data_IF_960139539422
#
_entry.id   IF_960139539422
#
_cell.length_a   1.000
_cell.length_b   1.000
_cell.length_c   1.000
_cell.angle_alpha   90.00
_cell.angle_beta   90.00
_cell.angle_gamma   90.00
#
_symmetry.space_group_name_H-M   'P 1'
#
loop_
_entity.id
_entity.type
_entity.pdbx_description
1 polymer ?
#
# COMPACT_ATOMS: atom_id res chain seq x y z
N UNK A 1 17.96 -8.77 13.53
CA UNK A 1 18.56 -7.62 14.78
C UNK A 1 17.81 -6.66 15.66
N UNK A 2 17.68 -5.75 14.36
CA UNK A 2 17.46 -4.40 15.12
C UNK A 2 15.62 -4.36 16.02
N UNK A 3 14.73 -4.87 15.17
CA UNK A 3 13.54 -5.34 15.74
C UNK A 3 13.84 -5.58 16.90
N UNK A 4 14.63 -6.75 17.67
CA UNK A 4 14.73 -7.18 18.76
C UNK A 4 15.57 -6.11 19.67
N UNK A 5 15.99 -5.79 19.73
CA UNK A 5 17.14 -4.66 20.20
C UNK A 5 15.99 -3.44 20.52
N UNK A 6 14.91 -3.22 19.46
CA UNK A 6 13.81 -2.20 19.74
C UNK A 6 12.46 -2.82 20.81
N UNK A 7 12.85 -3.88 21.20
CA UNK A 7 11.90 -4.58 21.97
C UNK A 7 10.76 -5.38 21.03
N UNK A 8 10.62 -5.30 19.83
CA UNK A 8 9.79 -5.86 19.04
C UNK A 8 9.86 -7.49 18.70
N UNK A 9 8.72 -7.83 18.61
CA UNK A 9 8.77 -9.42 17.84
C UNK A 9 8.94 -9.55 16.47
N UNK A 10 9.97 -10.19 15.93
CA UNK A 10 10.93 -10.19 14.67
C UNK A 10 9.46 -11.19 14.07
N UNK A 11 9.43 -10.82 13.10
CA UNK A 11 8.49 -12.02 11.90
C UNK A 11 9.21 -13.09 11.66
N UNK A 12 10.31 -12.66 11.30
CA UNK A 12 10.90 -13.88 10.51
C UNK A 12 12.54 -13.93 10.90
N UNK A 13 13.44 -14.74 10.74
CA UNK A 13 14.93 -14.91 11.02
C UNK A 13 15.26 -14.92 10.09
N UNK A 14 16.18 -14.24 9.50
CA UNK A 14 17.04 -14.54 8.25
C UNK A 14 18.56 -15.08 9.09
N UNK A 15 19.37 -15.87 7.75
CA UNK A 15 20.52 -16.09 8.60
C UNK A 15 21.22 -15.78 7.34
N UNK A 16 22.50 -15.10 7.95
CA UNK A 16 23.69 -14.69 6.53
C UNK A 16 24.71 -15.66 7.25
N UNK A 17 25.61 -16.27 5.94
CA UNK A 17 26.79 -17.21 5.82
C UNK A 17 27.82 -17.26 4.87
N UNK A 18 29.29 -17.46 5.24
CA UNK A 18 29.97 -17.48 4.07
C UNK A 18 29.71 -18.83 3.25
N UNK A 19 28.41 -19.65 3.64
CA UNK A 19 28.87 -20.97 2.67
C UNK A 19 27.56 -19.98 1.13
N UNK A 20 28.18 -20.59 0.02
CA UNK A 20 27.67 -20.98 -1.18
C UNK A 20 26.30 -21.42 -1.35
N UNK A 21 24.76 -21.16 -1.88
CA UNK A 21 23.59 -21.57 -1.66
C UNK A 21 23.99 -23.16 -2.61
N UNK A 22 24.84 -23.92 -2.78
CA UNK A 22 25.39 -25.31 -3.24
C UNK A 22 25.37 -25.60 -2.53
N UNK A 23 26.72 -25.21 -1.45
CA UNK A 23 27.00 -26.14 0.05
C UNK A 23 25.65 -26.12 0.67
N UNK A 24 24.96 -25.08 0.81
CA UNK A 24 23.90 -24.83 1.61
C UNK A 24 23.01 -25.78 1.74
N UNK A 25 22.57 -26.35 0.51
CA UNK A 25 21.86 -27.28 -0.38
C UNK A 25 22.01 -28.65 -0.11
N UNK A 26 23.93 -28.52 -0.11
CA UNK A 26 24.50 -30.08 -0.21
C UNK A 26 24.09 -30.43 1.50
N UNK A 27 24.13 -29.35 2.39
CA UNK A 27 24.04 -29.71 3.74
C UNK A 27 23.13 -29.91 4.69
N UNK A 28 21.61 -29.40 3.64
CA UNK A 28 20.05 -29.42 4.61
C UNK A 28 19.52 -30.01 3.11
N UNK A 29 19.50 -31.93 3.14
CA UNK A 29 18.35 -32.80 2.56
C UNK A 29 17.20 -31.62 1.93
N UNK A 30 16.23 -31.13 3.16
CA UNK A 30 14.88 -30.19 3.30
C UNK A 30 15.28 -28.93 2.33
N UNK A 31 16.41 -28.46 1.52
CA UNK A 31 16.80 -27.22 1.19
C UNK A 31 16.03 -26.94 -0.20
N UNK A 32 15.61 -25.86 -0.48
CA UNK A 32 15.38 -25.36 -1.68
C UNK A 32 16.22 -24.36 -2.23
N UNK A 33 16.53 -23.87 -3.37
CA UNK A 33 17.48 -22.38 -3.77
C UNK A 33 16.28 -21.68 -4.82
N UNK A 34 15.73 -20.95 -4.04
CA UNK A 34 14.79 -19.52 -4.98
C UNK A 34 16.10 -18.58 -5.31
N UNK A 35 14.91 -17.69 -6.46
CA UNK A 35 15.91 -16.88 -6.81
C UNK A 35 16.47 -16.80 -8.32
N UNK A 36 16.02 -15.98 -9.11
CA UNK A 36 17.30 -15.84 -10.42
C UNK A 36 17.94 -14.86 -10.48
N UNK A 37 18.23 -13.92 -9.78
CA UNK A 37 18.93 -12.77 -9.64
C UNK A 37 20.01 -12.86 -8.55
N UNK A 38 18.94 -13.15 -7.24
CA UNK A 38 19.50 -13.60 -5.56
C UNK A 38 19.24 -14.71 -5.96
N UNK A 39 20.33 -15.81 -5.51
CA UNK A 39 20.21 -17.30 -4.74
C UNK A 39 20.25 -17.21 -3.35
N UNK A 40 18.51 -17.77 -2.99
CA UNK A 40 18.34 -17.69 -1.46
C UNK A 40 18.12 -19.03 -1.24
N UNK A 41 18.36 -19.70 0.14
CA UNK A 41 18.48 -21.43 0.39
C UNK A 41 17.41 -20.88 1.12
N UNK A 42 15.78 -21.73 1.35
CA UNK A 42 14.64 -21.78 2.12
C UNK A 42 15.28 -23.36 2.47
N UNK A 43 15.65 -23.36 3.61
CA UNK A 43 15.44 -24.25 4.57
C UNK A 43 14.07 -24.49 5.59
N UNK A 44 13.24 -25.87 4.99
CA UNK A 44 11.76 -26.34 5.15
C UNK A 44 11.93 -26.98 6.44
N UNK A 45 11.96 -26.95 7.79
CA UNK A 45 10.89 -26.97 8.77
C UNK A 45 9.33 -27.32 9.26
N UNK A 46 9.31 -28.24 8.43
CA UNK A 46 7.48 -28.81 8.38
C UNK A 46 7.13 -27.54 7.34
N UNK A 47 5.98 -26.81 8.35
CA UNK A 47 5.66 -25.29 7.69
C UNK A 47 6.65 -23.82 8.07
N UNK A 48 7.55 -24.59 8.53
CA UNK A 48 8.34 -22.97 8.72
C UNK A 48 9.18 -23.05 7.69
N UNK A 49 9.98 -22.17 7.35
CA UNK A 49 10.64 -21.88 6.30
C UNK A 49 12.35 -20.81 7.08
N UNK A 50 13.69 -20.85 6.93
CA UNK A 50 13.90 -20.39 7.30
C UNK A 50 15.00 -20.06 6.09
N UNK A 51 15.30 -18.91 6.02
CA UNK A 51 16.33 -17.82 4.54
C UNK A 51 17.76 -17.84 5.26
N UNK A 52 18.37 -18.57 4.30
CA UNK A 52 19.58 -18.55 4.41
C UNK A 52 20.51 -17.59 3.47
N UNK A 53 20.83 -16.51 3.32
CA UNK A 53 22.09 -16.27 2.16
C UNK A 53 22.86 -16.08 2.63
N UNK A 54 23.81 -16.05 1.56
CA UNK A 54 25.46 -15.88 1.32
C UNK A 54 25.81 -14.40 1.23
N UNK A 55 27.10 -14.27 2.08
CA UNK A 55 27.64 -13.11 2.41
C UNK A 55 28.13 -13.02 1.06
N UNK A 56 27.91 -11.30 0.51
CA UNK A 56 27.89 -10.76 -0.97
C UNK A 56 28.74 -9.29 -0.68
N UNK A 57 29.83 -9.29 -1.43
CA UNK A 57 30.56 -7.85 -2.29
C UNK A 57 29.57 -7.11 -2.82
N UNK A 58 30.19 -5.81 -2.90
CA UNK A 58 30.11 -5.05 -3.84
C UNK A 58 30.87 -5.38 -5.36
N UNK A 59 29.99 -4.68 -6.30
CA UNK A 59 30.63 -4.88 -7.76
C UNK A 59 31.43 -4.18 -8.02
N UNK A 60 33.10 -4.53 -8.28
CA UNK A 60 34.03 -3.46 -8.42
C UNK A 60 33.43 -2.92 -9.76
N UNK A 61 33.61 -1.75 -10.12
CA UNK A 61 32.96 -1.15 -10.95
C UNK A 61 34.49 -1.36 -12.57
N UNK A 62 35.22 -2.33 -12.49
CA UNK A 62 36.37 -2.87 -13.54
C UNK A 62 36.14 -3.99 -13.67
N UNK A 63 35.17 -5.04 -13.10
CA UNK A 63 34.91 -6.51 -14.02
C UNK A 63 33.96 -6.22 -15.13
N UNK A 64 34.18 -6.18 -16.60
CA UNK A 64 33.78 -6.26 -17.63
C UNK A 64 33.00 -7.81 -17.35
N UNK A 65 32.05 -8.39 -16.09
CA UNK A 65 31.19 -8.69 -15.79
C UNK A 65 29.52 -9.04 -16.65
N UNK A 66 29.04 -10.47 -16.99
CA UNK A 66 28.00 -10.95 -17.21
C UNK A 66 26.49 -10.29 -16.14
N UNK A 67 26.86 -9.13 -16.16
CA UNK A 67 25.52 -8.89 -14.97
C UNK A 67 25.10 -7.65 -15.06
N UNK A 68 26.05 -6.60 -15.89
CA UNK A 68 25.16 -5.09 -15.87
C UNK A 68 24.43 -4.73 -17.29
N UNK A 69 23.49 -4.14 -17.45
CA UNK A 69 22.62 -3.86 -18.37
C UNK A 69 23.41 -2.44 -18.72
N UNK A 70 22.97 -2.01 -20.05
CA UNK A 70 23.39 -0.50 -20.28
C UNK A 70 22.79 0.43 -19.97
N UNK A 71 21.66 0.18 -19.06
CA UNK A 71 21.00 1.07 -18.00
C UNK A 71 21.60 1.06 -16.77
N UNK A 72 22.25 0.75 -16.62
CA UNK A 72 22.84 0.18 -14.97
C UNK A 72 22.40 -0.28 -13.95
N UNK A 73 21.53 -1.16 -14.05
CA UNK A 73 20.82 -2.26 -13.58
C UNK A 73 21.04 -3.82 -13.62
N UNK A 74 22.00 -3.63 -12.46
CA UNK A 74 22.88 -4.98 -11.95
C UNK A 74 21.60 -6.62 -12.00
N UNK A 75 22.17 -7.49 -13.06
CA UNK A 75 21.32 -8.57 -13.67
C UNK A 75 21.30 -9.60 -12.54
N UNK A 76 23.12 -9.98 -12.32
CA UNK A 76 22.96 -11.53 -11.35
C UNK A 76 23.80 -10.22 -10.26
N UNK A 77 23.90 -10.60 -8.82
CA UNK A 77 24.26 -9.76 -7.96
C UNK A 77 24.73 -11.35 -6.77
N UNK A 78 25.43 -12.14 -7.19
CA UNK A 78 26.20 -13.27 -6.87
C UNK A 78 27.53 -13.63 -6.57
N UNK A 79 28.02 -11.85 -6.43
CA UNK A 79 29.70 -12.02 -6.03
C UNK A 79 29.59 -12.04 -4.40
N UNK A 80 30.51 -12.93 -3.83
CA UNK A 80 30.10 -13.65 -2.51
C UNK A 80 31.51 -12.61 -2.00
N UNK A 81 31.26 -12.55 -0.76
CA UNK A 81 32.20 -11.94 0.10
C UNK A 81 32.05 -11.93 1.53
N UNK A 82 32.90 -10.93 2.44
CA UNK A 82 33.02 -11.08 3.94
C UNK A 82 31.09 -10.72 4.47
N UNK A 83 31.64 -10.94 6.05
CA UNK A 83 30.52 -10.42 6.89
C UNK A 83 30.50 -8.94 6.65
N UNK A 84 31.84 -8.33 6.99
CA UNK A 84 32.22 -6.41 6.34
C UNK A 84 31.42 -6.48 5.09
N UNK A 85 31.66 -6.94 3.97
CA UNK A 85 31.23 -6.18 2.47
C UNK A 85 29.41 -6.53 2.61
N UNK A 86 29.12 -7.79 3.58
CA UNK A 86 27.57 -7.99 3.41
C UNK A 86 27.10 -6.90 4.11
N UNK A 87 27.61 -6.15 5.07
CA UNK A 87 27.18 -4.88 5.81
C UNK A 87 27.10 -4.20 5.11
N UNK A 88 28.41 -3.44 4.63
CA UNK A 88 28.46 -2.08 3.79
C UNK A 88 27.72 -2.26 2.37
N UNK A 89 27.51 -3.19 1.82
CA UNK A 89 26.18 -3.44 0.94
C UNK A 89 25.09 -2.99 0.97
N UNK A 90 24.24 -2.88 2.47
CA UNK A 90 22.99 -2.80 2.67
C UNK A 90 22.52 -1.29 2.44
N UNK A 91 20.99 -1.12 3.07
CA UNK A 91 20.93 -0.17 2.51
C UNK A 91 20.74 1.19 3.24
N UNK A 92 20.20 0.35 5.14
CA UNK A 92 20.40 1.68 6.23
C UNK A 92 21.09 0.65 7.45
N UNK A 93 22.16 1.88 8.05
CA UNK A 93 23.03 1.26 8.88
C UNK A 93 22.08 0.49 10.06
N UNK A 94 20.91 0.94 10.55
CA UNK A 94 20.44 0.01 11.41
C UNK A 94 19.85 -1.62 10.84
N UNK A 95 20.04 -1.59 9.89
CA UNK A 95 19.03 -2.82 8.91
C UNK A 95 20.84 -3.75 8.75
N UNK A 96 22.23 -3.15 9.13
CA UNK A 96 22.96 -4.08 9.11
C UNK A 96 23.98 -4.47 10.24
N UNK A 97 22.95 -5.04 11.01
CA UNK A 97 23.26 -5.64 12.62
C UNK A 97 23.36 -7.03 12.06
N UNK A 98 24.30 -7.91 12.83
CA UNK A 98 23.79 -9.12 12.78
C UNK A 98 24.15 -9.39 14.24
N UNK A 99 23.75 -10.59 14.23
CA UNK A 99 23.90 -11.63 16.07
C UNK A 99 24.86 -13.00 15.72
N UNK A 100 26.30 -12.97 16.34
CA UNK A 100 26.92 -13.66 16.12
C UNK A 100 26.33 -14.80 17.31
N UNK A 101 26.06 -16.33 16.94
CA UNK A 101 25.90 -17.03 17.80
C UNK A 101 27.12 -17.79 18.52
N UNK A 102 28.24 -17.87 18.26
CA UNK A 102 29.36 -18.49 18.83
C UNK A 102 29.70 -17.22 20.32
N UNK A 103 29.58 -16.71 20.10
CA UNK A 103 29.66 -15.57 21.23
C UNK A 103 28.54 -14.57 21.88
N UNK A 104 27.18 -14.79 21.42
CA UNK A 104 25.83 -13.99 21.40
C UNK A 104 26.14 -12.52 21.03
N UNK A 105 27.52 -11.93 20.66
CA UNK A 105 27.56 -10.60 20.51
C UNK A 105 26.68 -10.39 19.20
N UNK A 106 26.59 -8.59 19.26
CA UNK A 106 25.83 -8.02 18.43
C UNK A 106 26.93 -7.56 17.32
N UNK A 107 27.13 -7.88 16.23
CA UNK A 107 28.32 -7.36 14.99
C UNK A 107 27.47 -6.23 14.37
N UNK A 108 28.62 -5.03 14.44
CA UNK A 108 28.35 -3.76 13.79
C UNK A 108 29.50 -3.02 13.50
N UNK A 109 29.31 -2.88 11.97
CA UNK A 109 30.54 -2.45 10.76
C UNK A 109 29.81 -1.31 10.57
N UNK A 110 28.55 -0.30 10.51
CA UNK A 110 28.15 0.95 9.66
C UNK A 110 28.05 1.96 11.04
N UNK A 111 27.94 1.65 12.49
CA UNK A 111 27.64 2.58 13.04
C UNK A 111 26.23 1.89 13.56
N UNK A 112 25.18 1.33 13.32
CA UNK A 112 23.76 0.75 13.08
C UNK A 112 23.40 1.11 14.78
N UNK A 113 24.02 0.14 15.93
CA UNK A 113 23.94 0.84 16.99
C UNK A 113 23.53 2.11 18.22
N UNK A 114 24.43 2.81 17.09
CA UNK A 114 24.07 4.15 17.51
C UNK A 114 23.24 4.94 16.73
N UNK A 115 23.12 4.62 15.73
CA UNK A 115 21.72 5.45 15.20
C UNK A 115 20.29 4.58 15.54
N UNK A 116 20.63 3.57 16.34
CA UNK A 116 19.53 2.92 16.73
C UNK A 116 18.80 3.29 18.35
N UNK A 117 19.86 3.85 18.81
CA UNK A 117 20.09 4.18 20.09
C UNK A 117 19.63 5.77 20.05
N UNK A 118 20.14 6.69 18.76
CA UNK A 118 19.69 7.87 18.71
C UNK A 118 18.23 8.14 17.86
N UNK A 119 17.19 6.99 17.60
CA UNK A 119 16.07 7.09 16.80
C UNK A 119 16.62 7.85 14.96
N UNK A 120 17.62 7.36 14.94
CA UNK A 120 17.91 8.17 13.56
C UNK A 120 17.90 6.59 12.17
N UNK A 121 17.78 7.28 11.32
CA UNK A 121 17.42 6.68 9.82
C UNK A 121 18.65 6.77 9.24
N UNK A 122 19.94 6.16 8.78
CA UNK A 122 21.01 6.86 8.62
C UNK A 122 21.23 5.60 7.29
N UNK A 123 21.28 6.67 5.56
CA UNK A 123 21.77 5.27 4.43
C UNK A 123 23.32 4.86 5.01
N UNK A 124 23.84 3.67 4.03
CA UNK A 124 25.02 3.38 4.49
C UNK A 124 25.79 4.21 2.96
N UNK A 125 27.10 4.21 3.11
CA UNK A 125 27.58 4.84 1.96
C UNK A 125 27.00 6.68 2.08
N UNK A 126 27.38 6.89 0.34
CA UNK A 126 26.78 8.32 0.23
C UNK A 126 25.64 8.47 -0.60
N UNK A 127 24.98 9.05 0.35
CA UNK A 127 23.23 9.16 -0.33
C UNK A 127 22.65 9.18 -1.50
N UNK A 128 23.46 10.20 -2.01
CA UNK A 128 23.65 10.31 -3.51
C UNK A 128 23.48 9.22 -4.46
N UNK A 129 24.92 8.84 -4.63
CA UNK A 129 25.10 7.76 -5.10
C UNK A 129 24.50 6.12 -5.19
N UNK A 130 24.11 6.10 -4.06
CA UNK A 130 23.25 4.83 -3.31
C UNK A 130 21.72 5.03 -3.66
N UNK A 131 21.07 6.29 -4.03
CA UNK A 131 19.77 6.65 -4.57
C UNK A 131 19.69 6.51 -5.83
N UNK A 132 20.68 6.52 -6.38
CA UNK A 132 21.05 6.67 -7.97
C UNK A 132 21.38 5.62 -8.83
N UNK A 133 21.62 4.69 -7.80
CA UNK A 133 21.59 3.45 -8.19
C UNK A 133 20.61 2.66 -7.84
N UNK A 134 19.83 3.12 -6.49
CA UNK A 134 18.12 2.40 -6.65
C UNK A 134 17.56 3.38 -5.79
N UNK A 135 16.74 4.27 -6.70
CA UNK A 135 15.69 5.48 -6.31
C UNK A 135 14.66 4.41 -5.62
N UNK A 136 14.56 3.32 -5.64
CA UNK A 136 13.45 2.62 -4.88
C UNK A 136 13.74 3.04 -3.18
N UNK A 137 15.00 3.12 -2.84
CA UNK A 137 16.08 3.34 -1.63
C UNK A 137 14.86 4.61 -0.68
N UNK A 138 14.71 5.26 -1.48
CA UNK A 138 14.30 7.01 -0.91
C UNK A 138 12.43 6.12 -0.33
N UNK A 139 11.80 5.00 -1.00
CA UNK A 139 10.76 4.46 -0.27
C UNK A 139 11.01 4.13 0.60
N UNK A 140 12.18 3.19 0.73
CA UNK A 140 12.32 2.44 1.61
C UNK A 140 12.61 2.89 3.06
N UNK A 141 13.85 4.35 2.82
CA UNK A 141 13.31 4.79 3.62
C UNK A 141 12.65 6.06 4.46
N UNK A 142 11.11 6.35 4.03
CA UNK A 142 10.03 6.70 3.93
C UNK A 142 9.27 5.91 4.69
N UNK A 143 9.10 4.03 4.50
CA UNK A 143 8.88 3.22 5.03
C UNK A 143 8.93 2.78 6.54
N UNK A 144 10.82 2.87 6.88
CA UNK A 144 11.33 2.47 7.97
C UNK A 144 11.46 4.06 8.90
N UNK A 145 11.40 4.69 8.47
CA UNK A 145 11.37 6.28 8.99
C UNK A 145 9.46 6.12 9.56
N UNK A 146 8.77 5.69 9.11
CA UNK A 146 7.30 5.50 9.56
C UNK A 146 7.16 3.87 10.49
N UNK A 147 7.78 2.95 10.00
CA UNK A 147 7.22 2.05 10.82
C UNK A 147 8.12 2.09 12.55
N UNK A 148 9.45 2.54 12.55
CA UNK A 148 10.53 2.89 13.52
C UNK A 148 10.62 3.92 14.42
N UNK A 149 9.52 4.99 13.61
CA UNK A 149 9.79 6.13 14.51
C UNK A 149 10.70 7.34 14.83
N UNK A 150 11.46 6.89 13.11
CA UNK A 150 12.85 7.01 13.51
C UNK A 150 12.84 8.50 12.79
N UNK A 151 13.58 9.45 13.32
CA UNK A 151 14.18 10.80 11.81
C UNK A 151 15.10 10.24 10.98
N UNK A 152 14.37 11.51 9.96
CA UNK A 152 15.82 10.55 8.90
C UNK A 152 17.18 11.10 8.87
N UNK A 153 18.03 10.92 8.79
CA UNK A 153 19.19 11.92 8.52
C UNK A 153 19.17 13.04 7.47
N UNK A 154 19.71 14.60 8.26
CA UNK A 154 19.26 15.63 7.19
C UNK A 154 19.98 15.30 6.21
N UNK A 155 21.51 15.47 5.55
CA UNK A 155 21.96 14.87 4.68
C UNK A 155 21.21 13.98 3.78
N UNK A 156 20.65 12.83 4.26
CA UNK A 156 19.79 12.01 3.25
C UNK A 156 18.44 12.85 3.31
N UNK A 157 17.66 13.42 4.15
CA UNK A 157 16.81 13.92 3.71
C UNK A 157 16.93 14.96 2.58
N UNK A 158 18.06 15.71 2.46
CA UNK A 158 18.01 16.89 1.25
C UNK A 158 18.01 16.22 0.03
N UNK A 159 19.32 15.04 0.41
CA UNK A 159 19.29 13.90 -1.18
C UNK A 159 17.71 13.44 -1.77
N UNK A 160 17.09 12.86 -0.91
CA UNK A 160 15.72 12.61 -1.31
C UNK A 160 14.88 13.38 -2.05
N UNK A 161 14.58 14.54 -1.37
CA UNK A 161 14.48 15.98 -1.88
C UNK A 161 14.93 16.52 -3.87
N UNK A 162 16.05 15.96 -3.42
CA UNK A 162 16.73 16.52 -4.68
C UNK A 162 16.74 15.36 -5.79
N UNK A 163 16.40 13.79 -5.79
CA UNK A 163 16.53 12.81 -7.04
C UNK A 163 15.24 12.03 -6.84
N UNK A 164 14.02 12.95 -6.00
CA UNK A 164 12.58 12.15 -6.00
C UNK A 164 12.33 11.89 -7.46
N UNK A 165 12.34 12.85 -8.85
CA UNK A 165 12.49 12.79 -9.99
C UNK A 165 13.11 11.00 -10.79
N UNK A 166 13.83 10.51 -9.87
CA UNK A 166 14.12 9.11 -9.96
C UNK A 166 13.45 8.48 -10.04
N UNK A 167 12.16 8.36 -9.74
CA UNK A 167 10.89 7.26 -9.36
C UNK A 167 10.41 7.01 -10.36
N UNK A 168 10.68 7.60 -11.29
CA UNK A 168 9.97 8.03 -12.73
C UNK A 168 10.55 6.82 -13.38
N UNK A 169 12.35 6.56 -13.22
CA UNK A 169 12.79 5.96 -13.99
C UNK A 169 12.64 3.96 -13.57
N UNK A 170 11.93 3.78 -12.22
CA UNK A 170 11.63 2.51 -11.50
C UNK A 170 10.50 1.80 -12.08
N UNK A 171 10.77 0.25 -12.36
CA UNK A 171 9.72 -0.41 -12.98
C UNK A 171 8.49 0.34 -12.36
N UNK A 172 7.02 -0.28 -12.69
CA UNK A 172 5.58 0.09 -12.35
C UNK A 172 5.58 -1.00 -11.15
N UNK A 173 5.58 -2.32 -11.95
CA UNK A 173 5.36 -3.49 -10.66
C UNK A 173 6.53 -3.53 -9.59
N UNK A 174 7.47 -2.74 -9.50
CA UNK A 174 8.52 -2.48 -8.59
C UNK A 174 8.02 -1.49 -7.35
N UNK A 175 7.24 -0.86 -8.03
CA UNK A 175 6.65 0.30 -7.35
C UNK A 175 5.17 -0.03 -6.53
N UNK A 176 4.93 -1.01 -7.22
CA UNK A 176 3.21 -1.68 -6.70
C UNK A 176 3.93 -2.45 -5.38
N UNK A 177 4.82 -3.57 -5.61
CA UNK A 177 5.63 -4.08 -4.39
C UNK A 177 5.70 -3.03 -3.20
N UNK A 178 6.43 -2.03 -3.29
CA UNK A 178 6.92 -0.93 -2.33
C UNK A 178 5.63 -0.23 -1.83
N UNK A 179 4.74 0.08 -2.45
CA UNK A 179 3.48 0.61 -2.05
C UNK A 179 2.58 -0.55 -1.05
N UNK A 180 2.55 -1.76 -1.32
CA UNK A 180 2.21 -2.22 -0.67
C UNK A 180 3.10 -2.54 1.04
N UNK A 181 4.38 -2.50 0.42
CA UNK A 181 4.94 -2.43 1.65
C UNK A 181 4.79 -1.36 2.80
N UNK A 182 4.51 0.08 2.22
CA UNK A 182 4.13 0.73 2.73
C UNK A 182 3.19 1.18 3.46
N UNK A 183 2.25 0.28 2.86
CA UNK A 183 0.18 0.64 3.48
C UNK A 183 -0.22 -0.27 3.89
N UNK A 184 0.48 -1.77 4.26
CA UNK A 184 -0.28 -3.10 4.72
C UNK A 184 0.91 -3.09 5.61
N UNK A 185 1.86 -2.70 6.64
CA UNK A 185 2.43 -2.98 7.92
C UNK A 185 2.05 -2.99 9.13
N UNK A 186 0.81 -1.93 9.00
CA UNK A 186 0.17 -1.34 10.38
C UNK A 186 1.05 0.34 10.48
N UNK A 187 1.63 0.62 9.57
CA UNK A 187 1.92 2.37 9.91
C UNK A 187 1.54 2.94 8.47
N UNK A 188 0.57 2.60 8.11
CA UNK A 188 -0.20 3.09 6.61
C UNK A 188 -0.51 4.57 6.28
N UNK A 189 -0.48 5.53 7.79
CA UNK A 189 -0.81 6.65 7.91
C UNK A 189 0.26 7.41 8.39
N UNK A 190 1.16 6.79 8.67
CA UNK A 190 2.31 7.63 9.23
C UNK A 190 3.44 7.39 7.98
N UNK A 191 3.26 6.25 7.36
CA UNK A 191 4.38 6.34 5.93
C UNK A 191 3.44 7.38 4.80
N UNK A 192 1.98 7.25 4.92
CA UNK A 192 1.79 8.33 4.04
C UNK A 192 1.97 9.89 4.47
N UNK A 193 2.35 10.24 5.69
CA UNK A 193 2.74 11.63 6.13
C UNK A 193 3.85 11.56 5.72
N UNK A 194 5.11 10.89 5.95
CA UNK A 194 6.61 10.88 5.70
C UNK A 194 6.48 11.02 3.88
N UNK A 195 5.86 10.61 3.38
CA UNK A 195 6.07 10.51 1.42
C UNK A 195 5.79 11.64 1.46
N UNK A 196 4.48 12.57 2.03
CA UNK A 196 4.39 13.75 1.47
C UNK A 196 5.04 14.82 2.06
N UNK A 197 5.76 14.93 3.32
CA UNK A 197 6.75 15.90 3.55
C UNK A 197 7.73 15.39 3.02
N UNK A 198 8.48 14.26 1.89
CA UNK A 198 9.28 14.28 1.58
C UNK A 198 9.40 14.20 -0.31
N UNK A 199 8.21 14.95 -0.04
CA UNK A 199 7.94 15.29 -1.36
C UNK A 199 7.48 13.58 -2.89
N UNK A 200 7.40 12.95 -2.14
CA UNK A 200 7.68 11.16 -3.00
C UNK A 200 6.38 10.65 -3.40
N UNK A 201 5.01 11.20 -2.54
CA UNK A 201 4.01 10.50 -2.76
C UNK A 201 3.30 11.05 -4.27
N UNK A 202 3.54 11.93 -4.77
CA UNK A 202 2.94 12.28 -6.06
C UNK A 202 4.22 11.24 -7.09
N UNK A 203 4.80 10.73 -6.77
CA UNK A 203 5.45 9.58 -7.53
C UNK A 203 4.70 8.47 -7.92
N UNK A 204 3.90 8.31 -7.40
CA UNK A 204 3.44 7.34 -6.98
C UNK A 204 1.75 7.16 -7.18
N UNK A 205 0.95 8.03 -6.84
CA UNK A 205 -0.11 8.91 -7.15
C UNK A 205 -0.39 10.26 -7.44
N UNK A 206 0.14 10.95 -8.84
CA UNK A 206 0.44 11.89 -9.43
C UNK A 206 -1.22 12.20 -9.38
N UNK A 207 -2.32 11.98 -9.78
CA UNK A 207 -3.88 12.31 -9.93
C UNK A 207 -4.09 12.97 -8.60
N UNK A 208 -3.74 12.08 -7.50
CA UNK A 208 -4.22 12.19 -6.29
C UNK A 208 -3.34 13.27 -5.71
N UNK A 209 -2.08 13.51 -5.98
CA UNK A 209 -1.00 14.28 -5.60
C UNK A 209 -1.45 15.79 -5.81
N UNK A 210 -1.65 15.53 -7.14
CA UNK A 210 -2.37 17.01 -8.14
C UNK A 210 -3.22 17.46 -7.02
N UNK A 211 -4.83 16.99 -6.79
CA UNK A 211 -5.42 17.24 -5.99
C UNK A 211 -5.41 18.44 -4.30
N UNK A 212 -4.48 16.99 -4.05
CA UNK A 212 -3.72 17.54 -2.56
C UNK A 212 -2.56 18.77 -2.74
N UNK A 213 -2.56 18.82 -3.43
CA UNK A 213 -1.57 20.07 -3.94
C UNK A 213 -2.01 21.81 -3.89
N UNK A 214 -3.44 21.39 -4.37
CA UNK A 214 -4.59 22.37 -4.67
C UNK A 214 -5.32 22.48 -3.20
N UNK A 215 -4.80 21.60 -2.21
CA UNK A 215 -5.71 21.96 -1.06
C UNK A 215 -7.41 21.43 -1.05
N UNK A 216 -7.34 20.66 -1.51
CA UNK A 216 -8.48 19.10 -1.47
C UNK A 216 -8.40 18.51 -0.26
N UNK A 217 -8.90 19.15 0.83
CA UNK A 217 -9.15 18.96 1.98
C UNK A 217 -10.04 17.78 2.42
N UNK A 218 -10.84 17.62 1.55
CA UNK A 218 -11.77 16.31 1.27
C UNK A 218 -10.69 14.85 1.11
N UNK A 219 -10.43 15.07 0.27
CA UNK A 219 -9.13 13.63 -0.18
C UNK A 219 -8.09 13.72 0.64
N UNK A 220 -7.91 14.57 1.50
CA UNK A 220 -6.57 14.46 2.34
C UNK A 220 -7.27 13.55 3.59
N UNK A 221 -8.51 13.94 4.24
CA UNK A 221 -9.45 13.68 4.84
C UNK A 221 -9.68 12.05 4.87
N UNK A 222 -10.16 11.73 3.75
CA UNK A 222 -10.83 10.50 3.07
C UNK A 222 -9.09 9.29 3.23
N UNK A 223 -8.12 9.93 2.78
CA UNK A 223 -7.30 8.82 2.23
C UNK A 223 -6.35 8.74 3.98
N UNK A 224 -6.30 9.88 5.13
CA UNK A 224 -5.90 9.29 6.32
C UNK A 224 -7.01 8.69 7.28
N UNK A 225 -7.89 8.88 6.90
CA UNK A 225 -9.22 7.84 7.33
C UNK A 225 -8.99 6.35 7.27
N UNK A 226 -8.90 6.70 5.99
CA UNK A 226 -8.80 5.17 5.34
C UNK A 226 -7.79 4.04 6.09
N UNK A 227 -6.19 5.09 5.65
CA UNK A 227 -5.05 4.21 6.73
C UNK A 227 -4.96 4.04 7.49
N UNK A 228 -5.56 5.36 8.71
CA UNK A 228 -5.95 5.28 9.83
C UNK A 228 -6.53 3.76 10.28
N UNK A 229 -8.10 3.60 9.95
CA UNK A 229 -8.80 2.08 9.77
C UNK A 229 -8.25 0.91 8.91
N UNK A 230 -7.04 0.59 8.15
CA UNK A 230 -6.14 0.06 7.53
C UNK A 230 -5.25 -0.31 8.83
N UNK A 231 -4.47 0.15 9.46
CA UNK A 231 -3.51 0.34 10.61
C UNK A 231 -4.03 -0.55 11.89
N UNK A 232 -5.64 0.26 12.38
CA UNK A 232 -6.26 -0.33 13.10
C UNK A 232 -6.22 -1.75 13.27
N UNK A 233 -7.02 -2.27 11.67
CA UNK A 233 -7.70 -3.75 11.21
C UNK A 233 -6.27 -4.63 11.60
N UNK A 234 -5.12 -4.37 11.08
CA UNK A 234 -3.94 -4.76 10.99
C UNK A 234 -3.18 -4.95 12.61
N UNK A 235 -3.20 -3.75 13.33
CA UNK A 235 -3.09 -4.73 15.02
C UNK A 235 -3.94 -5.12 15.23
N UNK A 236 -4.82 -5.28 15.01
CA UNK A 236 -6.07 -6.27 15.40
C UNK A 236 -5.88 -7.66 14.69
N UNK A 237 -4.91 -7.68 14.00
CA UNK A 237 -4.91 -9.48 13.27
C UNK A 237 -5.52 -9.55 12.34
N UNK A 238 -6.39 -8.35 11.86
CA UNK A 238 -7.09 -8.57 10.36
C UNK A 238 -6.70 -8.34 9.32
N UNK A 239 -7.25 -8.88 8.19
CA UNK A 239 -6.35 -8.81 6.75
C UNK A 239 -7.36 -7.61 5.93
N UNK A 240 -6.39 -7.35 5.55
CA UNK A 240 -6.36 -5.78 4.82
C UNK A 240 -6.49 -6.13 2.94
N UNK A 241 -7.25 -5.90 2.17
CA UNK A 241 -7.50 -6.14 0.89
C UNK A 241 -6.72 -5.40 0.10
N UNK A 242 -5.71 -5.07 -0.99
CA UNK A 242 -5.20 -3.92 -1.13
C UNK A 242 -6.02 -3.63 -2.46
N UNK A 243 -6.86 -3.83 -2.92
CA UNK A 243 -7.78 -3.06 -3.84
C UNK A 243 -9.01 -2.12 -2.92
N UNK A 244 -9.08 -2.26 -2.09
CA UNK A 244 -10.03 -1.19 -0.98
C UNK A 244 -8.59 0.13 -0.54
N UNK A 245 -7.50 -0.53 -0.24
CA UNK A 245 -6.35 0.58 -0.11
C UNK A 245 -6.15 1.16 -1.15
N UNK A 246 -5.87 0.82 -2.68
CA UNK A 246 -6.31 1.42 -4.19
C UNK A 246 -7.43 2.36 -3.98
N UNK A 247 -8.67 1.98 -3.99
CA UNK A 247 -9.95 2.19 -4.25
C UNK A 247 -10.28 3.37 -2.96
N UNK A 248 -9.60 3.31 -1.96
CA UNK A 248 -9.54 5.07 -1.21
C UNK A 248 -8.29 5.89 -1.63
N UNK A 249 -7.11 5.39 -2.38
CA UNK A 249 -6.42 6.34 -2.62
C UNK A 249 -6.65 7.22 -3.74
N UNK A 250 -7.42 6.40 -4.76
CA UNK A 250 -7.36 7.09 -6.14
C UNK A 250 -8.95 7.41 -6.11
N UNK A 251 -9.93 7.62 -4.82
CA UNK A 251 -11.44 7.79 -4.44
C UNK A 251 -11.49 9.78 -5.13
N UNK A 252 -10.54 10.57 -4.35
CA UNK A 252 -10.56 11.88 -5.25
C UNK A 252 -10.54 12.11 -6.34
N UNK A 253 -9.33 11.52 -7.58
CA UNK A 253 -10.04 11.85 -8.56
C UNK A 253 -10.74 11.43 -9.46
N UNK A 254 -11.21 10.40 -8.93
CA UNK A 254 -12.12 9.13 -9.53
C UNK A 254 -13.83 9.60 -9.19
N UNK A 255 -13.61 10.87 -8.03
CA UNK A 255 -15.08 11.64 -7.78
C UNK A 255 -14.81 12.68 -8.63
N UNK A 256 -13.80 13.52 -8.54
CA UNK A 256 -13.87 14.66 -9.54
C UNK A 256 -13.98 14.27 -10.67
N UNK A 257 -13.73 13.34 -11.48
CA UNK A 257 -14.00 13.11 -12.62
C UNK A 257 -15.11 12.53 -13.06
N UNK A 258 -15.69 12.04 -12.20
CA UNK A 258 -17.58 11.36 -12.40
C UNK A 258 -18.33 12.80 -11.75
N UNK A 259 -18.16 13.51 -11.25
CA UNK A 259 -18.96 14.83 -10.85
C UNK A 259 -19.07 15.32 -12.18
N UNK A 260 -18.03 15.90 -12.70
CA UNK A 260 -17.95 15.97 -14.60
C UNK A 260 -18.61 15.63 -14.88
N UNK A 261 -18.76 14.51 -15.40
CA UNK A 261 -19.56 13.22 -16.24
C UNK A 261 -21.02 14.19 -16.03
N UNK A 262 -21.13 13.94 -14.62
CA UNK A 262 -22.91 13.63 -13.61
C UNK A 262 -23.36 15.41 -14.54
N UNK A 263 -22.42 16.17 -14.45
CA UNK A 263 -23.14 17.57 -14.78
C UNK A 263 -23.35 17.75 -16.61
N UNK A 264 -22.78 17.10 -17.57
CA UNK A 264 -22.78 16.57 -18.33
C UNK A 264 -23.95 15.68 -18.71
N UNK A 265 -24.47 15.44 -17.73
CA UNK A 265 -25.78 14.75 -17.61
C UNK A 265 -25.90 12.99 -17.64
N UNK A 266 -24.72 12.42 -17.17
CA UNK A 266 -24.63 11.09 -17.22
C UNK A 266 -25.26 10.30 -16.01
N UNK A 267 -25.86 9.56 -16.06
CA UNK A 267 -26.32 8.77 -14.48
C UNK A 267 -24.83 8.60 -13.52
N UNK A 268 -24.65 8.84 -12.44
CA UNK A 268 -23.86 8.58 -11.37
C UNK A 268 -23.22 6.61 -11.91
N UNK A 269 -24.13 5.77 -12.34
CA UNK A 269 -23.07 4.66 -12.27
C UNK A 269 -22.09 4.66 -13.94
N UNK A 270 -22.40 5.02 -14.52
CA UNK A 270 -21.76 5.36 -15.62
C UNK A 270 -20.78 6.43 -15.42
N UNK A 271 -20.88 7.47 -14.80
CA UNK A 271 -19.78 8.15 -14.42
C UNK A 271 -18.86 7.59 -14.08
N UNK A 272 -19.15 7.14 -12.79
CA UNK A 272 -18.05 5.92 -11.56
C UNK A 272 -17.67 5.17 -12.83
N UNK A 273 -17.91 4.66 -13.93
CA UNK A 273 -17.60 3.53 -14.31
C UNK A 273 -16.16 4.05 -15.47
N UNK A 274 -17.06 5.29 -15.76
CA UNK A 274 -16.20 5.76 -17.01
C UNK A 274 -14.98 6.59 -16.29
N UNK A 275 -15.07 7.11 -15.10
CA UNK A 275 -14.26 8.06 -14.54
C UNK A 275 -12.82 6.88 -13.79
N UNK A 276 -13.53 5.67 -13.01
CA UNK A 276 -12.82 4.90 -12.61
C UNK A 276 -11.90 4.15 -14.13
N UNK A 277 -12.32 3.86 -15.12
CA UNK A 277 -11.78 3.86 -16.35
C UNK A 277 -10.36 4.38 -16.39
N UNK A 278 -10.60 5.61 -16.77
CA UNK A 278 -9.82 6.69 -16.91
C UNK A 278 -8.54 6.79 -15.72
N UNK A 279 -8.78 7.10 -14.48
CA UNK A 279 -8.38 7.00 -13.20
C UNK A 279 -7.41 6.03 -13.70
N UNK A 280 -7.91 4.85 -13.53
CA UNK A 280 -7.08 3.65 -13.18
C UNK A 280 -5.99 3.07 -14.66
N UNK A 281 -6.35 3.66 -16.08
CA UNK A 281 -5.62 3.37 -16.52
C UNK A 281 -4.48 4.34 -16.91
N UNK A 282 -4.46 5.95 -16.27
CA UNK A 282 -3.51 6.56 -16.02
C UNK A 282 -2.73 6.30 -14.83
N UNK A 283 -3.00 5.31 -13.37
CA UNK A 283 -2.55 4.98 -12.45
C UNK A 283 -1.57 3.95 -12.86
N UNK A 284 -1.81 3.56 -13.98
CA UNK A 284 -1.10 2.06 -14.65
C UNK A 284 0.07 2.61 -15.26
N UNK A 285 0.58 3.91 -15.61
CA UNK A 285 1.78 3.91 -16.03
C UNK A 285 2.78 4.23 -15.06
N UNK A 286 2.37 4.44 -13.80
CA UNK A 286 3.15 4.72 -12.47
C UNK A 286 3.43 3.60 -11.97
N UNK A 287 2.15 3.30 -11.34
CA UNK A 287 2.22 1.93 -10.18
C UNK A 287 1.12 0.94 -11.03
N UNK A 288 1.73 -0.25 -11.27
CA UNK A 288 1.25 -1.97 -11.91
C UNK A 288 0.47 -2.32 -10.93
N UNK A 289 -0.82 -1.92 -11.20
CA UNK A 289 -2.03 -2.89 -9.78
C UNK A 289 -2.86 -3.61 -10.89
N UNK A 290 -1.97 -5.21 -10.34
CA UNK A 290 -2.91 -6.60 -11.07
C UNK A 290 -4.46 -6.27 -11.03
N UNK A 291 -4.70 -6.78 -11.94
CA UNK A 291 -6.27 -6.87 -12.44
C UNK A 291 -6.93 -7.42 -11.45
N UNK A 292 -6.36 -8.50 -10.68
CA UNK A 292 -7.01 -9.26 -9.51
C UNK A 292 -7.16 -8.04 -8.46
N UNK A 293 -6.62 -6.97 -8.33
CA UNK A 293 -7.07 -5.82 -7.56
C UNK A 293 -7.72 -4.50 -8.49
N UNK A 294 -7.24 -4.12 -9.19
CA UNK A 294 -8.04 -3.11 -10.01
C UNK A 294 -9.49 -3.55 -10.48
N UNK A 295 -9.50 -4.87 -10.76
CA UNK A 295 -11.10 -5.12 -10.98
C UNK A 295 -12.13 -4.92 -10.25
N UNK A 296 -11.68 -5.41 -8.34
CA UNK A 296 -12.79 -4.57 -7.10
C UNK A 296 -12.69 -3.54 -6.56
N UNK A 297 -11.52 -2.70 -7.62
CA UNK A 297 -11.64 -0.88 -7.10
C UNK A 297 -12.76 -1.03 -8.02
N UNK A 298 -13.19 -1.06 -8.63
CA UNK A 298 -13.81 -0.36 -10.05
C UNK A 298 -15.14 -0.84 -8.99
N UNK A 299 -15.42 -2.16 -9.16
CA UNK A 299 -16.34 -3.00 -8.10
C UNK A 299 -16.91 -1.84 -7.04
N UNK A 300 -16.17 -1.37 -6.03
CA UNK A 300 -16.13 -0.71 -4.75
C UNK A 300 -16.54 0.50 -5.46
N UNK A 301 -15.92 1.27 -6.34
CA UNK A 301 -16.71 2.51 -6.46
C UNK A 301 -18.00 2.73 -6.85
N UNK A 302 -18.39 1.85 -8.24
CA UNK A 302 -19.70 1.72 -8.77
C UNK A 302 -20.54 1.19 -7.80
N UNK A 303 -20.11 0.22 -7.00
CA UNK A 303 -21.53 0.01 -6.15
C UNK A 303 -22.02 1.17 -4.90
N UNK A 304 -21.26 2.48 -5.03
CA UNK A 304 -21.52 3.21 -4.39
C UNK A 304 -22.83 4.02 -5.14
N UNK A 305 -22.82 4.25 -6.19
CA UNK A 305 -24.36 4.56 -6.63
C UNK A 305 -25.46 3.70 -6.94
N UNK A 306 -24.83 2.32 -6.66
CA UNK A 306 -26.03 1.21 -6.40
C UNK A 306 -26.73 1.34 -4.66
N UNK A 307 -26.00 1.57 -4.28
CA UNK A 307 -26.53 1.36 -2.54
C UNK A 307 -27.26 2.50 -2.30
N UNK A 308 -27.13 3.87 -2.77
CA UNK A 308 -28.15 4.58 -3.30
C UNK A 308 -29.58 4.60 -3.56
N UNK A 309 -29.23 3.30 -4.69
CA UNK A 309 -30.85 2.93 -4.90
C UNK A 309 -31.54 1.58 -3.94
N UNK A 310 -31.92 1.69 -3.21
CA UNK A 310 -32.49 1.20 -2.17
C UNK A 310 -33.47 -0.06 -2.33
N UNK A 311 -34.59 0.22 -3.44
CA UNK A 311 -35.64 -0.10 -3.60
C UNK A 311 -35.75 -1.53 -4.11
N UNK A 312 -36.76 -2.53 -3.33
CA UNK A 312 -37.08 -3.19 -4.07
C UNK A 312 -36.44 -4.49 -3.69
N UNK A 313 -35.91 -5.29 -4.76
CA UNK A 313 -35.23 -6.61 -5.24
C UNK A 313 -33.91 -6.31 -5.12
N UNK A 314 -33.45 -4.64 -5.43
CA UNK A 314 -32.29 -4.14 -5.56
C UNK A 314 -31.38 -4.24 -4.72
N UNK A 315 -31.74 -4.30 -3.12
CA UNK A 315 -31.30 -4.25 -2.04
C UNK A 315 -30.66 -5.59 -1.81
N UNK A 316 -31.47 -6.37 -1.76
CA UNK A 316 -30.98 -8.15 -1.71
C UNK A 316 -29.96 -8.64 -2.83
N UNK A 317 -30.41 -8.24 -3.94
CA UNK A 317 -29.00 -8.54 -4.86
C UNK A 317 -27.92 -7.55 -5.06
N UNK A 318 -27.83 -6.40 -3.99
CA UNK A 318 -26.61 -5.75 -3.93
C UNK A 318 -25.83 -6.40 -2.49
N UNK A 319 -26.66 -6.49 -1.57
CA UNK A 319 -25.98 -7.38 -0.42
C UNK A 319 -25.24 -9.07 -0.34
N UNK A 320 -26.32 -9.52 -1.76
CA UNK A 320 -25.85 -10.96 -2.00
C UNK A 320 -24.21 -10.95 -2.87
N UNK A 321 -23.54 -9.72 -2.97
CA UNK A 321 -22.70 -9.50 -4.17
C UNK A 321 -21.48 -9.61 -3.21
N UNK A 322 -19.98 -10.17 -3.99
CA UNK A 322 -19.13 -10.73 -3.02
C UNK A 322 -18.29 -9.77 -2.43
N UNK A 323 -18.62 -8.13 -3.08
CA UNK A 323 -17.86 -6.97 -2.70
C UNK A 323 -18.56 -6.14 -2.16
N UNK A 324 -20.02 -6.70 -1.34
CA UNK A 324 -20.78 -5.72 -0.86
C UNK A 324 -20.42 -5.47 0.49
N UNK A 325 -19.25 -5.94 1.38
CA UNK A 325 -19.04 -5.82 2.62
C UNK A 325 -17.53 -4.38 2.40
N UNK A 326 -17.16 -4.53 0.87
CA UNK A 326 -16.05 -3.67 0.89
C UNK A 326 -16.68 -2.24 0.45
N UNK A 327 -17.88 -2.67 -0.42
CA UNK A 327 -18.78 -1.77 -1.10
C UNK A 327 -18.90 -0.85 0.34
N UNK A 328 -19.76 -1.02 1.42
CA UNK A 328 -20.27 -0.81 2.58
C UNK A 328 -19.27 -0.29 3.18
N UNK A 329 -18.00 -1.12 3.46
CA UNK A 329 -17.01 -0.35 4.20
C UNK A 329 -16.62 1.14 3.75
N UNK A 330 -16.31 1.19 2.20
CA UNK A 330 -16.35 2.35 1.50
C UNK A 330 -17.31 3.40 1.86
N UNK A 331 -18.41 2.94 1.43
CA UNK A 331 -19.49 4.01 2.23
C UNK A 331 -19.19 4.60 3.65
N UNK A 332 -19.41 3.62 4.69
CA UNK A 332 -18.75 4.39 6.41
C UNK A 332 -18.09 4.73 5.90
N UNK A 333 -16.89 4.66 5.41
CA UNK A 333 -15.47 5.76 5.54
C UNK A 333 -16.23 7.46 4.84
N UNK A 334 -16.61 7.24 3.95
CA UNK A 334 -17.38 8.33 3.26
C UNK A 334 -18.10 9.35 4.06
N UNK A 335 -19.29 8.57 5.15
CA UNK A 335 -19.99 9.18 6.27
C UNK A 335 -19.14 9.52 7.30
N UNK A 336 -17.83 8.83 8.10
CA UNK A 336 -17.39 9.29 8.83
C UNK A 336 -16.07 10.70 8.71
N UNK A 337 -16.52 11.19 7.39
CA UNK A 337 -15.50 12.02 6.92
C UNK A 337 -16.60 13.24 6.54
N UNK A 338 -17.78 13.42 6.90
CA UNK A 338 -18.79 13.85 6.74
C UNK A 338 -19.56 14.31 5.77
N UNK A 339 -19.25 13.33 4.32
CA UNK A 339 -20.41 13.22 3.61
C UNK A 339 -22.13 13.26 4.29
N UNK A 340 -23.03 13.91 3.50
CA UNK A 340 -24.21 13.83 4.02
C UNK A 340 -24.98 12.24 3.40
N UNK A 341 -24.85 11.62 4.11
CA UNK A 341 -25.07 10.38 3.85
C UNK A 341 -25.31 9.39 5.59
N UNK A 342 -25.81 9.95 6.43
CA UNK A 342 -25.98 9.26 7.31
C UNK A 342 -26.72 8.46 7.37
N UNK A 343 -28.25 9.28 6.98
CA UNK A 343 -29.33 7.83 6.72
C UNK A 343 -29.21 7.05 5.83
N UNK A 344 -28.40 6.73 4.55
CA UNK A 344 -27.78 5.58 3.92
C UNK A 344 -26.85 5.08 4.74
N UNK A 345 -25.75 5.36 5.48
CA UNK A 345 -25.55 4.44 6.36
C UNK A 345 -25.52 3.67 7.56
N UNK A 346 -26.72 4.44 8.21
CA UNK A 346 -28.08 4.14 8.74
C UNK A 346 -28.51 2.86 8.54
N UNK A 347 -29.07 2.97 7.03
CA UNK A 347 -30.17 2.10 6.60
C UNK A 347 -29.41 0.64 6.65
N UNK A 348 -28.56 0.97 5.80
CA UNK A 348 -27.15 -0.16 5.44
C UNK A 348 -27.16 -0.83 5.99
N UNK A 349 -26.26 -0.50 7.65
CA UNK A 349 -26.17 -0.92 8.76
C UNK A 349 -27.18 -1.80 9.43
N UNK A 350 -28.41 -1.29 9.37
CA UNK A 350 -29.60 -2.05 10.00
C UNK A 350 -30.06 -3.30 9.18
N UNK A 351 -30.19 -3.07 7.68
CA UNK A 351 -30.22 -4.31 6.67
C UNK A 351 -29.62 -5.22 7.22
N UNK A 352 -28.03 -4.86 7.13
CA UNK A 352 -27.66 -5.86 7.20
C UNK A 352 -27.75 -7.20 8.59
N UNK A 353 -28.18 -6.55 9.49
CA UNK A 353 -28.36 -7.34 10.74
C UNK A 353 -29.75 -7.66 11.05
N UNK A 354 -30.51 -7.15 10.02
CA UNK A 354 -32.04 -7.84 10.09
C UNK A 354 -31.84 -9.56 9.62
N UNK A 355 -33.14 -9.79 10.34
CA UNK A 355 -33.65 -11.46 9.41
C UNK A 355 -34.47 -10.60 7.80
N UNK A 356 -34.92 -11.85 7.03
CA UNK A 356 -35.74 -11.73 6.23
C UNK A 356 -36.96 -10.62 6.36
N UNK A 357 -37.75 -10.62 7.72
CA UNK A 357 -39.01 -10.10 7.69
C UNK A 357 -38.65 -8.86 8.07
N UNK A 358 -37.52 -8.48 9.06
CA UNK A 358 -37.36 -7.31 9.28
C UNK A 358 -36.83 -6.00 7.96
N UNK A 359 -35.97 -6.98 6.93
CA UNK A 359 -35.48 -6.13 6.05
C UNK A 359 -36.53 -6.25 4.86
N UNK A 360 -37.79 -7.07 4.63
CA UNK A 360 -38.92 -6.54 4.24
C UNK A 360 -39.86 -5.32 4.46
N UNK A 361 -39.84 -5.47 5.89
CA UNK A 361 -40.38 -4.05 6.32
C UNK A 361 -39.63 -3.18 6.43
N UNK A 362 -38.53 -3.11 6.22
CA UNK A 362 -37.62 -1.87 5.73
C UNK A 362 -37.74 -1.29 4.39
N UNK A 363 -37.64 -2.26 3.36
CA UNK A 363 -38.03 -2.04 2.21
C UNK A 363 -39.66 -1.77 2.00
N UNK A 364 -40.38 -1.98 2.68
CA UNK A 364 -41.73 -1.52 2.67
C UNK A 364 -42.08 -0.15 3.43
N UNK A 365 -41.44 0.49 4.09
CA UNK A 365 -41.12 1.63 4.50
C UNK A 365 -40.91 2.81 3.34
N UNK A 366 -39.44 2.26 2.37
CA UNK A 366 -39.16 3.21 0.99
C UNK A 366 -40.07 3.22 0.47
N UNK A 367 -40.93 2.27 0.21
CA UNK A 367 -42.33 2.36 -0.48
C UNK A 367 -42.80 3.18 -0.36
N UNK A 368 -43.47 3.33 0.74
CA UNK A 368 -44.72 4.03 1.27
C UNK A 368 -44.48 5.68 1.12
N UNK A 369 -43.17 6.26 0.87
CA UNK A 369 -43.06 7.70 0.87
C UNK A 369 -43.40 7.70 -0.67
N UNK A 370 -43.24 7.05 -1.55
CA UNK A 370 -43.37 7.16 -3.32
C UNK A 370 -44.93 7.26 -3.04
N UNK A 371 -45.52 7.02 -2.84
CA UNK A 371 -46.87 7.22 -3.27
C UNK A 371 -48.08 7.96 -2.42
N UNK A 372 -47.28 8.59 -1.32
CA UNK A 372 -48.02 9.91 -0.96
C UNK A 372 -47.47 11.05 -1.58
N UNK A 373 -46.39 11.15 -2.21
CA UNK A 373 -45.80 12.24 -3.13
C UNK A 373 -46.50 12.31 -4.27
N UNK A 374 -47.10 10.99 -5.24
CA UNK A 374 -47.83 11.13 -6.33
C UNK A 374 -49.19 11.59 -5.87
N UNK A 375 -49.91 11.39 -5.04
CA UNK A 375 -51.33 11.60 -4.27
C UNK A 375 -51.36 13.13 -4.65
N UNK A 376 -50.60 13.74 -3.98
CA UNK A 376 -50.44 15.37 -3.83
C UNK A 376 -50.06 16.12 -5.44
N UNK A 377 -50.02 15.19 -5.96
CA UNK A 377 -50.32 16.28 -7.44
C UNK A 377 -51.14 16.04 -8.62
N UNK A 378 -52.70 15.97 -8.07
CA UNK A 378 -53.59 16.52 -9.14
C UNK A 378 -53.98 17.60 -9.00
N UNK A 379 -53.76 18.52 -9.93
CA UNK A 379 -54.84 19.93 -10.17
C UNK A 379 -56.31 19.76 -10.31
N UNK A 380 -56.70 20.06 -9.60
CA UNK A 380 -58.08 20.78 -9.49
C UNK A 380 -58.27 21.54 -11.03
N UNK A 381 -59.28 20.39 -11.70
CA UNK A 381 -59.89 21.43 -12.66
C UNK A 381 -61.38 22.02 -12.43
N UNK A 382 -61.05 23.23 -12.14
CA UNK A 382 -61.90 24.21 -11.99
C UNK A 382 -62.94 24.52 -13.47
N UNK A 383 -64.04 23.64 -13.25
CA UNK A 383 -65.17 24.20 -13.98
C UNK A 383 -65.50 25.92 -13.60
N UNK A 384 -65.64 26.42 -14.97
CA UNK A 384 -66.47 27.22 -15.56
C UNK A 384 -65.64 28.35 -16.32
#
# INVERSE_FOLDING_TARGET
MRDLLLGHHPKDFDVATNATPEEIKKTFGNCRLIGRRFRLAHIHFGREIIEVATFRAAHDEGEEGEGITANGLILRDNVFGSLEDDAWRRDFTVNALYYNIDDFSVVDYTGGLADLKAGVLRIIGDAETRFLEDPVRMLRAARFAAKLEFQLDSGMTARIHALADKLIGVPPARLFDEVLKLFHTGHALRSYEVLRDLNLFGYLFTQTDAMLSEGDEYTDSFICQALANTDERIHHGKGVNPAFLFAALLWGPVRQAATLLEEQGMTSLQALQIAGNEVVTEQLRQVSIPKRFSLPMREIWTAQARLSRRQGKRAYRLLEQPRFRAAYDFLMLRCQIGEPLEDLCYWWTRFQEMDSAGRAAMLKQLGGTSKRRRRRRKPRQGQE
#
